data_IF_451129623313
#
_entry.id   IF_451129623313
#
_cell.length_a   1.000
_cell.length_b   1.000
_cell.length_c   1.000
_cell.angle_alpha   90.00
_cell.angle_beta   90.00
_cell.angle_gamma   90.00
#
_symmetry.space_group_name_H-M   'P 1'
#
loop_
_entity.id
_entity.type
_entity.pdbx_description
1 polymer ?
#
# COMPACT_ATOMS: atom_id res chain seq x y z
N UNK A 1 5.55 -10.73 5.56
CA UNK A 1 4.17 -10.48 5.03
C UNK A 1 4.66 -9.36 3.62
N UNK A 2 4.07 -9.13 2.56
CA UNK A 2 4.50 -8.09 1.41
C UNK A 2 3.98 -7.23 1.51
N UNK A 3 2.99 -6.66 2.91
CA UNK A 3 3.28 -5.38 4.20
C UNK A 3 4.03 -5.50 4.52
N UNK A 4 4.88 -6.43 4.95
CA UNK A 4 6.55 -5.87 6.16
C UNK A 4 7.26 -5.64 5.02
N UNK A 5 7.32 -6.19 3.99
CA UNK A 5 8.49 -6.27 2.62
C UNK A 5 8.26 -4.67 2.59
N UNK A 6 7.49 -4.18 2.14
CA UNK A 6 6.85 -2.87 1.65
C UNK A 6 6.99 -1.82 3.15
N UNK A 7 6.83 -1.75 3.99
CA UNK A 7 7.16 -0.99 5.41
C UNK A 7 8.96 -1.27 5.73
N UNK A 8 9.58 -2.48 5.05
CA UNK A 8 10.91 -2.11 5.07
C UNK A 8 11.57 -1.37 4.09
N UNK A 9 10.88 -1.49 2.69
CA UNK A 9 11.69 -0.39 1.78
C UNK A 9 10.96 0.87 1.89
N UNK A 10 10.26 1.09 2.46
CA UNK A 10 9.53 2.42 2.81
C UNK A 10 10.49 2.94 3.83
N UNK A 11 10.80 2.66 5.14
CA UNK A 11 11.88 2.56 5.63
C UNK A 11 13.44 3.18 4.88
N UNK A 12 13.75 2.31 4.33
CA UNK A 12 14.85 2.19 3.45
C UNK A 12 14.79 4.10 2.65
N UNK A 13 13.72 4.48 2.16
CA UNK A 13 13.56 5.04 0.98
C UNK A 13 13.50 5.08 -0.57
N UNK A 14 13.18 3.26 -0.21
CA UNK A 14 12.71 2.45 -1.47
C UNK A 14 11.47 2.39 -2.06
N UNK A 15 10.91 3.57 -2.16
CA UNK A 15 9.42 4.42 -2.60
C UNK A 15 9.21 3.03 -3.23
N UNK A 16 9.63 3.12 -4.53
CA UNK A 16 8.56 2.39 -5.72
C UNK A 16 8.74 0.62 -5.17
N UNK A 17 9.82 0.18 -4.50
CA UNK A 17 10.07 -1.33 -4.33
C UNK A 17 8.97 -1.70 -2.89
N UNK A 18 8.61 -0.04 -2.25
CA UNK A 18 7.77 0.03 -1.37
C UNK A 18 6.23 -0.13 -2.48
N UNK A 19 5.98 0.78 -2.84
CA UNK A 19 4.91 0.27 -4.15
C UNK A 19 4.39 -0.65 -4.78
N UNK A 20 5.51 -1.54 -5.20
CA UNK A 20 5.16 -2.65 -5.83
C UNK A 20 4.66 -4.14 -4.76
N UNK A 21 5.44 -3.85 -3.57
CA UNK A 21 5.06 -4.66 -2.38
C UNK A 21 3.67 -4.39 -1.93
N UNK A 22 2.99 -2.91 -1.62
CA UNK A 22 1.80 -2.82 -1.45
C UNK A 22 0.93 -3.05 -2.21
N UNK A 23 0.99 -3.17 -3.73
CA UNK A 23 0.16 -3.41 -4.77
C UNK A 23 0.38 -5.41 -4.35
N UNK A 24 1.40 -5.90 -4.03
CA UNK A 24 0.90 -7.23 -4.09
C UNK A 24 0.44 -7.42 -2.95
N UNK A 25 0.33 -6.98 -1.42
CA UNK A 25 -0.38 -7.08 -0.35
C UNK A 25 -2.66 -6.74 -0.87
N UNK A 26 -2.21 -5.22 -1.50
CA UNK A 26 -3.72 -5.06 -1.84
C UNK A 26 -4.51 -6.73 -2.64
N UNK A 27 -4.00 -6.80 -3.35
CA UNK A 27 -4.18 -8.31 -4.63
C UNK A 27 -4.14 -8.88 -3.21
N UNK A 28 -3.47 -9.69 -2.57
CA UNK A 28 -3.80 -11.02 -2.09
C UNK A 28 -4.92 -10.66 -0.67
N UNK A 29 -5.34 -9.47 0.01
CA UNK A 29 -6.04 -8.77 0.68
C UNK A 29 -7.41 -9.01 -0.35
N UNK A 30 -7.50 -8.45 -1.09
CA UNK A 30 -8.78 -8.28 -2.51
C UNK A 30 -9.07 -9.75 -2.84
N UNK A 31 -8.42 -10.94 -2.72
CA UNK A 31 -8.59 -12.59 -2.96
C UNK A 31 -9.20 -13.25 -1.53
N UNK A 32 -9.39 -12.51 -0.41
CA UNK A 32 -9.63 -12.95 0.79
C UNK A 32 -10.90 -12.77 1.10
N UNK A 33 -12.05 -13.55 1.85
CA UNK A 33 -13.36 -13.51 2.38
C UNK A 33 -13.18 -11.94 2.98
N UNK A 34 -13.75 -10.83 2.68
CA UNK A 34 -14.00 -9.67 2.72
C UNK A 34 -14.80 -9.44 4.44
N UNK A 35 -13.96 -9.34 5.68
CA UNK A 35 -14.28 -9.20 7.13
C UNK A 35 -13.52 -7.16 7.10
N UNK A 36 -13.48 -7.46 8.80
CA UNK A 36 -13.50 -5.95 9.40
C UNK A 36 -11.56 -6.30 9.21
N UNK A 37 -11.15 -7.24 9.98
CA UNK A 37 -10.10 -7.44 9.79
C UNK A 37 -9.25 -6.57 7.93
N UNK A 38 -9.68 -7.91 7.18
CA UNK A 38 -9.14 -7.49 5.93
C UNK A 38 -9.56 -6.18 5.36
N UNK A 39 -10.47 -5.47 5.62
CA UNK A 39 -10.55 -4.04 5.24
C UNK A 39 -9.86 -3.35 5.69
N UNK A 40 -9.67 -3.16 7.19
CA UNK A 40 -8.79 -2.27 8.59
C UNK A 40 -7.06 -2.43 7.60
N UNK A 41 -6.54 -3.92 7.30
CA UNK A 41 -5.54 -4.39 6.61
C UNK A 41 -5.09 -3.70 4.53
N UNK A 42 -6.25 -3.66 3.91
CA UNK A 42 -6.31 -3.01 2.66
C UNK A 42 -6.19 -1.71 3.16
N UNK A 43 -6.94 -1.01 4.18
CA UNK A 43 -7.18 0.75 4.27
C UNK A 43 -5.34 1.10 4.62
N UNK A 44 -4.58 0.44 5.16
CA UNK A 44 -3.65 0.26 6.03
C UNK A 44 -2.49 0.29 4.51
N UNK A 45 -2.55 -0.51 3.83
CA UNK A 45 -1.75 -0.71 2.67
C UNK A 45 -2.31 0.27 1.14
N UNK A 46 -3.48 0.63 1.36
CA UNK A 46 -3.77 1.70 0.38
C UNK A 46 -3.28 3.24 1.08
N UNK A 47 -3.47 3.55 2.45
CA UNK A 47 -2.64 4.63 2.84
C UNK A 47 -1.06 4.63 2.74
N UNK A 48 -0.18 3.48 2.73
CA UNK A 48 1.01 3.48 2.82
C UNK A 48 1.22 3.76 1.50
N UNK A 49 0.89 3.09 0.53
CA UNK A 49 1.32 3.18 -0.67
C UNK A 49 0.99 4.52 -1.67
N UNK A 50 -0.07 5.01 -0.77
CA UNK A 50 -0.41 6.86 -1.27
C UNK A 50 1.30 7.65 -0.67
N UNK A 51 1.33 7.16 0.76
CA UNK A 51 2.74 7.68 0.86
C UNK A 51 3.75 7.95 0.17
N UNK A 52 3.82 6.67 -0.61
CA UNK A 52 4.90 6.38 -1.11
C UNK A 52 5.07 7.05 -2.63
N UNK A 53 3.74 7.07 -3.15
CA UNK A 53 3.40 8.37 -4.06
C UNK A 53 3.73 9.54 -4.02
N UNK A 54 3.52 10.09 -3.12
CA UNK A 54 3.53 11.36 -2.60
C UNK A 54 4.94 11.94 -2.24
N UNK A 55 5.96 10.77 -1.85
CA UNK A 55 7.45 10.89 -1.60
C UNK A 55 7.89 10.94 -3.11
N UNK A 56 7.73 10.22 -4.29
CA UNK A 56 7.46 10.14 -5.70
C UNK A 56 7.07 11.43 -6.38
N UNK A 57 6.31 12.26 -5.16
CA UNK A 57 5.56 13.28 -6.43
C UNK A 57 4.69 12.83 -7.41
N UNK A 58 4.17 11.88 -7.19
CA UNK A 58 2.98 10.86 -7.23
C UNK A 58 1.51 11.53 -7.46
N UNK A 59 1.24 12.57 -7.26
CA UNK A 59 -0.01 12.83 -6.77
C UNK A 59 -1.06 12.44 -7.20
N UNK A 60 -1.42 12.24 -8.54
CA UNK A 60 -2.83 11.67 -8.43
C UNK A 60 -2.51 9.77 -8.14
N UNK A 61 -1.79 9.21 -8.29
CA UNK A 61 -1.92 7.72 -7.99
C UNK A 61 -2.51 7.81 -6.05
N UNK A 62 -1.44 9.30 -5.39
CA UNK A 62 -1.69 9.32 -4.26
C UNK A 62 -3.25 9.25 -3.92
N UNK A 63 -3.78 10.42 -4.47
CA UNK A 63 -4.92 11.14 -4.53
C UNK A 63 -6.39 9.53 -4.73
N UNK A 64 -5.80 8.03 -6.27
CA UNK A 64 -6.52 7.41 -5.99
C UNK A 64 -6.59 6.83 -4.45
N UNK A 65 -5.44 6.46 -4.22
CA UNK A 65 -5.30 5.59 -3.40
C UNK A 65 -6.00 6.08 -1.87
N UNK A 66 -5.95 7.57 -1.85
CA UNK A 66 -6.88 7.86 0.01
C UNK A 66 -8.09 7.86 -0.63
N UNK A 67 -9.11 7.72 -1.89
CA UNK A 67 -10.35 7.33 -2.12
C UNK A 67 -10.64 5.93 -1.61
N UNK A 68 -9.92 5.16 -1.38
CA UNK A 68 -9.85 3.48 -1.21
C UNK A 68 -10.20 3.15 0.55
#
# INVERSE_FOLDING_TARGET
>A
TFREQGNQAFKQGHYQEAIDRYTDAIHALNNEQLNDSIKNDLSKCYSNRAQCNINLEQYDDAIEDATK
#
